data_IF_686796848194
#
_entry.id   IF_686796848194
#
_cell.length_a   1.000
_cell.length_b   1.000
_cell.length_c   1.000
_cell.angle_alpha   90.00
_cell.angle_beta   90.00
_cell.angle_gamma   90.00
#
_symmetry.space_group_name_H-M   'P 1'
#
loop_
_entity.id
_entity.type
_entity.pdbx_description
1 polymer ?
#
# COMPACT_ATOMS: atom_id res chain seq x y z
N UNK A 1 -17.33 31.76 -6.34
CA UNK A 1 -16.51 30.92 -7.20
C UNK A 1 -17.07 29.63 -7.24
N UNK A 2 -17.64 29.43 -8.57
CA UNK A 2 -18.06 28.36 -8.94
C UNK A 2 -17.02 26.81 -8.43
N UNK A 3 -17.94 26.09 -7.61
CA UNK A 3 -17.01 24.67 -7.35
C UNK A 3 -17.18 23.78 -8.34
N UNK A 4 -15.34 24.32 -8.96
CA UNK A 4 -14.73 23.56 -10.24
C UNK A 4 -15.29 22.29 -9.87
N UNK A 5 -15.58 21.03 -10.56
CA UNK A 5 -15.89 19.89 -10.57
C UNK A 5 -14.56 19.22 -10.78
N UNK A 6 -14.69 17.62 -10.14
CA UNK A 6 -13.50 16.95 -10.17
C UNK A 6 -13.32 16.02 -11.33
N UNK A 7 -12.24 15.98 -11.94
CA UNK A 7 -12.06 15.35 -13.22
C UNK A 7 -11.50 14.17 -12.56
N UNK A 8 -11.90 13.09 -13.41
CA UNK A 8 -11.20 11.31 -13.50
C UNK A 8 -9.51 11.72 -13.14
N UNK A 9 -8.77 12.16 -13.90
CA UNK A 9 -7.50 12.26 -13.55
C UNK A 9 -7.10 13.01 -11.88
N UNK A 10 -7.32 13.90 -11.29
CA UNK A 10 -7.16 14.22 -10.35
C UNK A 10 -8.19 13.39 -8.78
N UNK A 11 -9.07 12.72 -9.18
CA UNK A 11 -10.19 11.77 -8.35
C UNK A 11 -8.87 10.50 -8.41
N UNK A 12 -7.92 10.26 -9.30
CA UNK A 12 -7.02 9.07 -9.30
C UNK A 12 -5.60 9.65 -8.37
N UNK A 13 -5.46 10.79 -8.35
CA UNK A 13 -4.15 11.52 -7.99
C UNK A 13 -4.85 11.17 -6.19
N UNK A 14 -6.13 11.86 -6.03
CA UNK A 14 -6.71 11.63 -4.42
C UNK A 14 -6.70 10.12 -3.76
N UNK A 15 -6.75 9.10 -4.58
CA UNK A 15 -7.22 7.93 -4.60
C UNK A 15 -5.48 7.37 -4.34
N UNK A 16 -4.70 7.65 -5.39
CA UNK A 16 -3.12 7.00 -4.86
C UNK A 16 -2.29 7.63 -3.74
N UNK A 17 -3.26 9.20 -3.48
CA UNK A 17 -2.74 9.60 -1.66
C UNK A 17 -3.51 9.25 -0.86
N UNK A 18 -4.74 8.63 -1.02
CA UNK A 18 -5.30 7.95 0.05
C UNK A 18 -5.00 6.64 0.21
N UNK A 19 -4.08 5.55 -0.76
CA UNK A 19 -3.55 4.77 -0.15
C UNK A 19 -2.12 4.84 0.30
N UNK A 20 -1.46 6.05 0.31
CA UNK A 20 -0.27 6.17 1.01
C UNK A 20 -0.43 6.42 2.33
N UNK A 21 -1.44 7.20 2.66
CA UNK A 21 -1.68 7.97 3.76
C UNK A 21 -2.78 7.69 4.60
N UNK A 22 -2.33 7.34 6.02
CA UNK A 22 -2.96 6.49 7.12
C UNK A 22 -4.18 7.75 7.36
N UNK A 23 -5.42 7.23 7.86
CA UNK A 23 -6.46 7.99 8.39
C UNK A 23 -6.62 8.77 8.98
N UNK A 24 -5.47 9.34 10.29
CA UNK A 24 -5.07 10.32 10.87
C UNK A 24 -3.97 11.44 10.22
N UNK A 25 -3.96 11.17 8.82
CA UNK A 25 -3.33 11.93 7.94
C UNK A 25 -4.73 12.97 7.18
N UNK A 26 -5.15 12.20 6.64
CA UNK A 26 -6.59 13.01 6.14
C UNK A 26 -7.22 14.25 6.12
N UNK A 27 -5.79 14.85 6.70
CA UNK A 27 -6.53 16.55 6.92
C UNK A 27 -5.57 17.71 6.40
N UNK A 28 -6.16 18.51 6.05
CA UNK A 28 -6.06 19.84 5.53
C UNK A 28 -4.78 20.64 5.57
N UNK A 29 -4.25 20.42 7.09
CA UNK A 29 -2.62 20.72 7.87
C UNK A 29 -1.80 19.91 7.27
N UNK A 30 -1.85 18.84 6.51
CA UNK A 30 -0.74 17.48 6.10
C UNK A 30 0.23 18.08 5.24
N UNK A 31 1.26 18.36 5.34
CA UNK A 31 1.92 18.67 4.04
C UNK A 31 2.20 18.25 3.14
N UNK A 32 1.78 17.20 2.40
CA UNK A 32 1.78 15.96 1.74
C UNK A 32 0.05 16.48 0.89
N UNK A 33 -0.81 16.55 1.83
CA UNK A 33 -1.81 17.29 1.28
C UNK A 33 -1.90 18.83 0.84
N UNK A 34 -0.99 19.79 1.32
CA UNK A 34 -1.04 20.43 0.78
C UNK A 34 -0.23 20.41 -0.12
N UNK A 35 1.15 20.82 -0.61
CA UNK A 35 1.87 20.57 -1.64
C UNK A 35 1.03 19.68 -2.91
N UNK A 36 0.34 18.42 -2.85
CA UNK A 36 -0.23 17.95 -3.64
C UNK A 36 -1.38 18.91 -4.47
N UNK A 37 -1.93 19.57 -3.35
CA UNK A 37 -3.62 20.44 -3.73
C UNK A 37 -2.99 21.48 -4.63
N UNK A 38 -1.83 21.93 -4.24
CA UNK A 38 -0.90 23.05 -5.07
C UNK A 38 -0.79 22.88 -6.61
N UNK A 39 -0.43 21.16 -6.30
CA UNK A 39 0.06 21.07 -7.76
C UNK A 39 -1.09 20.59 -8.59
N UNK A 40 -2.28 20.81 -8.09
CA UNK A 40 -3.30 20.33 -8.87
C UNK A 40 -4.39 21.39 -8.95
N UNK A 41 -3.72 22.68 -8.41
CA UNK A 41 -4.72 23.69 -8.05
C UNK A 41 -6.19 23.84 -7.59
N UNK A 42 -5.69 23.18 -6.75
CA UNK A 42 -7.06 22.57 -5.46
C UNK A 42 -6.60 23.34 -4.43
N UNK A 43 -7.60 23.78 -3.75
CA UNK A 43 -7.66 23.78 -2.04
C UNK A 43 -7.51 22.69 -1.38
N UNK A 44 -6.14 22.85 0.08
CA UNK A 44 -5.77 21.83 0.55
C UNK A 44 -7.29 21.09 1.28
N UNK A 45 -8.37 21.92 1.88
CA UNK A 45 -9.50 21.54 2.53
C UNK A 45 -10.14 20.93 1.01
N UNK A 46 -10.29 21.36 -0.19
CA UNK A 46 -11.29 20.40 -0.98
C UNK A 46 -10.24 18.63 -1.52
N UNK A 47 -9.22 18.73 -1.41
CA UNK A 47 -8.27 17.27 -1.44
C UNK A 47 -8.21 16.89 -0.13
N UNK A 48 -8.27 17.36 1.00
CA UNK A 48 -8.36 16.57 2.37
C UNK A 48 -9.85 16.03 2.49
N UNK A 49 -10.94 16.70 2.03
CA UNK A 49 -12.57 16.06 2.12
C UNK A 49 -12.71 15.03 0.93
N UNK A 50 -12.06 15.33 -0.67
CA UNK A 50 -11.73 14.42 -1.43
C UNK A 50 -11.61 12.77 -1.05
N UNK A 51 -9.88 12.86 0.31
CA UNK A 51 -9.79 12.08 0.82
C UNK A 51 -10.23 10.68 1.50
N UNK A 52 -11.61 12.26 2.62
CA UNK A 52 -12.27 11.33 3.45
C UNK A 52 -13.31 10.84 2.99
N UNK A 53 -13.77 11.27 2.05
CA UNK A 53 -15.15 10.65 0.84
C UNK A 53 -14.16 9.37 0.41
N UNK A 54 -13.42 8.96 -0.15
CA UNK A 54 -12.54 8.01 -0.65
C UNK A 54 -12.61 7.15 0.76
N UNK A 55 -12.13 7.33 1.71
CA UNK A 55 -12.37 6.71 2.99
C UNK A 55 -13.21 5.68 3.77
N UNK A 56 -14.31 6.79 3.16
CA UNK A 56 -15.82 6.37 3.65
C UNK A 56 -16.41 5.34 2.51
N UNK A 57 -15.74 4.84 1.52
CA UNK A 57 -15.40 3.62 0.79
C UNK A 57 -15.29 2.04 1.17
N UNK A 58 -14.32 2.67 2.39
CA UNK A 58 -13.55 1.24 2.89
C UNK A 58 -14.36 0.51 3.62
N UNK A 59 -14.70 -0.52 3.77
CA UNK A 59 -15.50 -1.24 4.61
C UNK A 59 -14.64 -0.95 5.87
N UNK A 60 -13.75 -1.30 6.15
CA UNK A 60 -12.81 -1.40 7.25
C UNK A 60 -12.78 0.27 8.15
N UNK A 61 -12.63 1.14 7.36
CA UNK A 61 -12.87 2.54 8.06
C UNK A 61 -14.48 2.90 8.63
N UNK A 62 -14.99 2.34 7.74
CA UNK A 62 -16.72 2.20 7.75
C UNK A 62 -17.13 1.45 9.26
N UNK A 63 -16.71 0.27 9.52
CA UNK A 63 -17.40 -0.64 10.30
C UNK A 63 -16.57 -0.54 11.89
N UNK A 64 -15.44 -0.07 11.65
CA UNK A 64 -14.81 0.92 13.03
C UNK A 64 -15.82 2.13 13.49
N UNK A 65 -16.69 2.24 13.18
CA UNK A 65 -17.29 3.58 14.02
C UNK A 65 -16.91 4.93 13.29
N UNK A 66 -16.09 4.81 12.35
CA UNK A 66 -15.49 6.02 11.81
C UNK A 66 -16.79 6.62 10.81
N UNK A 67 -17.45 7.47 10.89
CA UNK A 67 -17.97 8.16 9.87
C UNK A 67 -17.01 9.07 8.67
N UNK A 68 -16.99 8.32 7.63
CA UNK A 68 -16.26 8.58 6.43
C UNK A 68 -17.68 10.29 6.33
N UNK A 69 -17.52 11.01 5.15
CA UNK A 69 -18.29 11.72 4.83
C UNK A 69 -19.33 11.35 3.97
N UNK A 70 -20.35 11.36 4.14
CA UNK A 70 -21.96 10.73 3.37
C UNK A 70 -22.09 11.07 2.01
N UNK A 71 -21.29 12.12 1.58
CA UNK A 71 -21.12 12.81 0.37
C UNK A 71 -20.07 12.06 -0.61
N UNK A 72 -20.01 11.13 -0.93
CA UNK A 72 -19.45 10.39 -2.01
C UNK A 72 -20.07 10.63 -3.21
N UNK A 73 -19.33 11.17 -4.48
CA UNK A 73 -19.78 11.60 -5.73
C UNK A 73 -19.84 10.21 -6.38
N UNK A 74 -20.43 10.09 -7.63
CA UNK A 74 -20.55 9.02 -8.30
C UNK A 74 -19.43 8.09 -9.21
N UNK A 75 -18.64 9.69 -9.40
CA UNK A 75 -16.90 9.54 -9.51
C UNK A 75 -15.87 8.74 -8.42
N UNK A 76 -16.50 9.06 -7.54
CA UNK A 76 -15.72 8.58 -6.10
C UNK A 76 -15.57 6.75 -6.28
N UNK A 77 -16.81 6.87 -5.99
CA UNK A 77 -17.35 5.16 -5.80
C UNK A 77 -16.82 4.47 -7.83
N UNK A 78 -17.30 5.37 -8.93
CA UNK A 78 -16.59 4.06 -9.86
C UNK A 78 -15.20 4.13 -9.62
N UNK A 79 -14.58 5.27 -9.22
CA UNK A 79 -12.83 4.93 -9.23
C UNK A 79 -12.66 3.65 -8.12
N UNK A 80 -13.27 4.07 -7.09
CA UNK A 80 -13.17 3.09 -5.80
C UNK A 80 -13.32 1.53 -6.45
N UNK A 81 -14.66 1.30 -7.14
CA UNK A 81 -14.95 0.02 -7.59
C UNK A 81 -13.85 -0.50 -8.67
N UNK A 82 -13.64 0.50 -9.46
CA UNK A 82 -12.08 0.08 -10.42
C UNK A 82 -11.21 -0.24 -10.33
N UNK A 83 -10.65 0.45 -8.92
CA UNK A 83 -9.87 -0.24 -8.18
C UNK A 83 -9.48 -1.15 -7.41
N UNK A 84 -10.47 -1.44 -6.94
CA UNK A 84 -11.13 -2.50 -6.25
C UNK A 84 -11.07 -4.01 -7.02
N UNK A 85 -11.28 -3.92 -8.31
CA UNK A 85 -11.88 -4.74 -9.82
C UNK A 85 -10.30 -5.09 -10.19
N UNK A 86 -10.00 -3.68 -10.30
CA UNK A 86 -8.75 -4.16 -11.59
C UNK A 86 -6.97 -3.01 -10.48
N UNK A 87 -7.07 -3.47 -9.67
CA UNK A 87 -5.91 -2.74 -8.59
C UNK A 87 -4.43 -2.64 -9.33
N UNK A 88 -4.30 -3.52 -10.70
CA UNK A 88 -3.02 -3.34 -10.37
C UNK A 88 -3.20 -2.28 -11.90
N UNK A 89 -4.34 -2.21 -12.73
CA UNK A 89 -4.48 -0.98 -13.58
C UNK A 89 -4.34 0.02 -13.28
N UNK A 90 -5.51 0.29 -12.10
CA UNK A 90 -5.86 1.53 -11.91
C UNK A 90 -5.02 2.29 -10.67
N UNK A 91 -4.16 1.42 -10.02
CA UNK A 91 -2.79 1.90 -9.43
C UNK A 91 -1.95 2.34 -10.20
N UNK A 92 -1.36 1.47 -11.20
CA UNK A 92 -0.11 2.09 -12.02
C UNK A 92 -0.50 3.27 -12.76
N UNK A 93 -1.82 3.47 -13.17
CA UNK A 93 -2.59 5.06 -13.71
C UNK A 93 -2.36 5.63 -12.71
N UNK A 94 -3.09 5.92 -11.36
CA UNK A 94 -2.88 6.56 -10.50
C UNK A 94 -1.10 7.05 -10.01
N UNK A 95 -0.68 6.47 -10.27
CA UNK A 95 0.50 6.28 -9.80
C UNK A 95 1.54 7.06 -10.96
N UNK A 96 1.68 6.66 -12.07
CA UNK A 96 2.29 7.93 -13.46
C UNK A 96 1.68 8.74 -13.44
N UNK A 97 0.29 9.60 -13.02
CA UNK A 97 -0.52 10.83 -12.69
C UNK A 97 0.10 11.46 -11.90
N UNK A 98 0.69 10.80 -10.86
CA UNK A 98 1.39 11.93 -9.79
C UNK A 98 2.74 12.06 -10.29
N UNK A 99 3.80 11.13 -10.28
CA UNK A 99 4.94 11.17 -11.09
C UNK A 99 4.82 11.96 -12.20
N UNK A 100 3.99 12.25 -13.06
CA UNK A 100 3.73 13.09 -14.18
C UNK A 100 4.02 14.83 -13.47
N UNK A 101 3.04 14.86 -12.21
CA UNK A 101 2.28 16.02 -11.21
C UNK A 101 3.72 16.71 -11.27
N UNK A 102 4.59 15.56 -10.47
CA UNK A 102 5.82 16.02 -9.73
C UNK A 102 6.69 16.66 -10.60
N UNK A 103 7.30 15.53 -11.45
CA UNK A 103 7.78 16.04 -12.50
C UNK A 103 7.84 17.56 -13.46
N UNK A 104 6.47 17.70 -13.95
CA UNK A 104 6.12 19.15 -14.58
C UNK A 104 6.65 20.09 -13.65
N UNK A 105 6.88 19.94 -11.99
CA UNK A 105 7.02 21.11 -11.39
C UNK A 105 8.84 21.08 -11.28
N UNK A 106 9.36 20.15 -11.52
CA UNK A 106 10.41 19.72 -11.11
C UNK A 106 11.52 20.98 -12.44
N UNK A 107 10.10 20.74 -13.51
CA UNK A 107 11.25 21.18 -15.42
C UNK A 107 10.85 22.72 -14.93
N UNK A 108 9.90 23.27 -14.21
CA UNK A 108 9.41 24.74 -14.08
C UNK A 108 11.04 25.41 -13.22
N UNK A 109 11.21 24.70 -11.98
CA UNK A 109 12.31 24.61 -11.38
C UNK A 109 13.54 25.28 -12.29
N UNK A 110 14.06 23.80 -13.17
CA UNK A 110 15.33 23.76 -13.67
C UNK A 110 15.59 24.73 -14.96
N UNK A 111 14.64 25.60 -15.45
CA UNK A 111 14.23 26.67 -16.18
C UNK A 111 14.99 27.88 -15.77
N UNK A 112 14.98 28.37 -14.14
CA UNK A 112 15.68 29.43 -13.47
C UNK A 112 17.35 28.64 -12.92
N UNK A 113 17.66 27.85 -13.30
CA UNK A 113 18.89 27.38 -12.70
C UNK A 113 19.95 26.79 -13.76
N UNK A 114 20.64 27.57 -14.52
CA UNK A 114 21.66 26.86 -15.21
C UNK A 114 22.60 26.86 -14.89
N UNK A 115 23.13 25.87 -14.52
CA UNK A 115 24.27 25.29 -14.48
C UNK A 115 24.50 23.70 -13.75
N UNK A 116 25.21 22.76 -14.91
CA UNK A 116 26.14 21.96 -14.65
C UNK A 116 25.48 20.44 -13.96
N UNK A 117 25.29 18.87 -14.81
CA UNK A 117 26.13 18.11 -14.85
C UNK A 117 25.21 16.84 -15.14
N UNK A 118 26.01 16.30 -16.12
CA UNK A 118 26.39 14.50 -15.83
C UNK A 118 24.91 13.65 -15.68
N UNK A 119 24.07 13.93 -16.81
CA UNK A 119 22.77 12.55 -17.04
C UNK A 119 23.82 11.35 -17.62
N UNK A 120 24.35 10.80 -16.70
CA UNK A 120 24.57 9.43 -17.72
C UNK A 120 23.74 8.86 -18.26
N UNK A 121 23.67 8.64 -19.45
CA UNK A 121 22.69 7.95 -20.58
C UNK A 121 23.07 6.77 -20.33
N UNK A 122 21.88 6.28 -19.84
CA UNK A 122 21.67 5.09 -20.10
C UNK A 122 20.34 4.58 -21.25
N UNK A 123 20.64 4.16 -22.47
CA UNK A 123 20.11 3.88 -23.11
C UNK A 123 19.66 2.57 -23.23
N UNK A 124 18.56 2.13 -23.08
CA UNK A 124 17.72 0.30 -23.01
C UNK A 124 16.46 -0.04 -22.87
N UNK A 125 16.05 -0.68 -23.62
CA UNK A 125 14.37 -1.20 -22.44
C UNK A 125 14.53 -1.64 -21.57
N UNK A 126 15.87 -2.62 -21.20
CA UNK A 126 15.78 -3.04 -19.71
C UNK A 126 15.51 -2.07 -18.42
N UNK A 127 16.02 -0.78 -19.03
CA UNK A 127 15.85 0.52 -17.80
C UNK A 127 14.54 1.15 -17.80
N UNK A 128 13.82 1.00 -18.90
CA UNK A 128 12.06 1.44 -18.70
C UNK A 128 11.02 0.16 -18.07
N UNK A 129 11.36 -1.08 -18.43
CA UNK A 129 11.09 -2.19 -17.23
C UNK A 129 11.24 -1.64 -16.20
N UNK A 130 12.53 -1.57 -15.86
CA UNK A 130 13.32 -1.86 -14.35
C UNK A 130 12.25 -0.15 -13.65
N UNK A 131 12.42 0.67 -14.09
CA UNK A 131 11.77 1.94 -13.74
C UNK A 131 10.08 1.14 -13.26
N UNK A 132 9.42 1.17 -14.30
CA UNK A 132 8.11 0.67 -13.75
C UNK A 132 7.94 -0.14 -12.87
N UNK A 133 8.75 -1.44 -12.95
CA UNK A 133 8.65 -1.96 -11.72
C UNK A 133 8.82 -1.79 -10.61
N UNK A 134 9.95 -0.65 -9.97
CA UNK A 134 10.30 -0.21 -9.13
C UNK A 134 9.38 0.82 -8.27
N UNK A 135 8.55 1.67 -9.42
CA UNK A 135 7.29 2.20 -9.33
C UNK A 135 6.28 2.06 -8.62
N UNK A 136 5.82 0.55 -9.34
CA UNK A 136 4.73 -0.31 -9.08
C UNK A 136 5.13 -0.55 -7.56
N UNK A 137 6.61 -1.27 -7.07
CA UNK A 137 6.97 -1.66 -6.07
C UNK A 137 6.75 -0.82 -4.83
N UNK A 138 6.94 0.90 -5.45
CA UNK A 138 7.03 1.48 -4.29
C UNK A 138 5.46 1.77 -3.82
N UNK A 139 4.57 2.28 -4.85
CA UNK A 139 2.88 2.40 -4.33
C UNK A 139 2.46 1.24 -3.78
N UNK A 140 3.14 -0.07 -3.69
CA UNK A 140 2.62 -1.38 -3.35
C UNK A 140 2.58 -1.11 -1.48
N UNK A 141 4.31 -0.89 -1.58
CA UNK A 141 4.88 -0.74 -0.18
C UNK A 141 4.30 0.14 0.49
N UNK A 142 3.90 1.78 0.00
CA UNK A 142 3.10 3.18 0.59
C UNK A 142 1.85 2.47 1.43
N UNK A 143 1.26 1.73 0.10
CA UNK A 143 -0.01 1.42 0.50
C UNK A 143 -0.18 0.34 1.52
N UNK A 144 0.41 -0.83 1.93
CA UNK A 144 0.34 -1.91 2.48
C UNK A 144 0.94 -0.81 4.13
N UNK A 145 2.16 -0.35 4.11
CA UNK A 145 2.51 0.31 5.03
C UNK A 145 1.88 1.25 5.61
N UNK A 146 1.00 2.20 5.02
CA UNK A 146 0.35 3.16 5.57
C UNK A 146 -1.12 2.76 6.54
N UNK A 147 -1.64 0.94 5.40
CA UNK A 147 -2.61 0.51 6.02
C UNK A 147 -2.58 0.10 7.44
N UNK A 148 -1.14 -0.73 7.98
CA UNK A 148 -0.96 -0.72 9.21
C UNK A 148 0.01 -0.11 10.09
N UNK A 149 -0.40 1.09 10.17
CA UNK A 149 0.41 2.55 10.14
C UNK A 149 2.19 2.75 10.63
N UNK A 150 2.24 1.66 9.36
CA UNK A 150 3.55 1.35 9.61
C UNK A 150 4.53 0.35 11.21
N UNK A 151 3.76 -0.93 10.99
CA UNK A 151 3.58 -1.47 11.94
C UNK A 151 3.40 -3.57 11.81
N UNK A 152 4.64 -4.31 12.20
CA UNK A 152 4.37 -5.01 11.30
C UNK A 152 3.25 -5.56 12.48
N UNK A 153 2.57 -6.59 11.34
CA UNK A 153 0.89 -7.12 11.54
C UNK A 153 1.66 -8.34 13.08
N UNK A 154 2.77 -8.49 13.25
CA UNK A 154 2.83 -10.19 13.56
C UNK A 154 3.56 -9.50 15.12
N UNK A 155 4.40 -8.90 15.39
CA UNK A 155 5.52 -8.28 16.46
C UNK A 155 5.24 -7.02 16.64
N UNK A 156 4.60 -6.36 16.04
CA UNK A 156 4.46 -4.38 16.32
C UNK A 156 5.51 -3.94 16.00
N UNK A 157 6.71 -4.33 15.82
CA UNK A 157 7.72 -3.46 15.36
C UNK A 157 7.33 -2.54 14.25
N UNK A 158 7.72 -1.35 14.50
CA UNK A 158 7.99 -0.30 13.45
C UNK A 158 9.14 1.19 13.15
N UNK A 159 10.35 0.37 13.19
CA UNK A 159 11.51 0.61 12.67
C UNK A 159 11.11 0.53 10.80
N UNK A 160 10.85 1.99 10.40
CA UNK A 160 10.71 1.68 8.90
C UNK A 160 11.68 0.75 8.27
N UNK A 161 12.75 0.86 8.38
CA UNK A 161 14.18 0.00 7.94
C UNK A 161 13.79 -1.14 7.82
N UNK A 162 13.19 -1.79 8.83
CA UNK A 162 12.88 -3.57 8.77
C UNK A 162 11.65 -3.64 8.44
N UNK A 163 10.93 -2.86 8.44
CA UNK A 163 9.89 -3.34 7.67
C UNK A 163 9.03 -3.80 6.18
N UNK A 164 8.33 -4.36 5.79
CA UNK A 164 8.74 -5.12 4.29
C UNK A 164 6.70 -5.23 4.14
N UNK A 165 6.64 -4.85 2.91
CA UNK A 165 5.72 -4.46 2.72
C UNK A 165 5.42 -6.68 1.56
N UNK A 166 4.74 -7.56 2.63
CA UNK A 166 5.20 -8.97 1.67
C UNK A 166 3.49 -8.70 1.38
N UNK A 167 3.80 -9.43 0.22
CA UNK A 167 2.73 -10.19 -0.59
C UNK A 167 2.00 -11.48 -0.28
N UNK A 168 0.93 -11.16 -0.60
CA UNK A 168 0.55 -13.05 0.61
C UNK A 168 0.03 -13.78 -0.57
N UNK A 169 -0.21 -13.36 -1.83
CA UNK A 169 0.19 -14.13 -2.91
C UNK A 169 0.91 -14.06 -3.65
N UNK A 170 2.09 -14.23 -4.12
CA UNK A 170 3.47 -13.78 -4.49
C UNK A 170 3.58 -13.18 -5.90
N UNK A 171 3.94 -12.36 -5.97
CA UNK A 171 4.45 -11.36 -7.26
C UNK A 171 3.85 -12.11 -8.44
N UNK A 172 4.56 -13.06 -8.83
CA UNK A 172 4.53 -14.14 -9.96
C UNK A 172 3.11 -15.05 -10.37
N UNK A 173 2.39 -14.94 -9.00
CA UNK A 173 1.27 -15.80 -9.30
C UNK A 173 0.13 -14.97 -9.58
N UNK A 174 0.51 -14.13 -9.51
CA UNK A 174 -1.19 -13.29 -10.10
C UNK A 174 -0.80 -11.49 -10.44
N UNK A 175 -0.38 -11.57 -11.83
CA UNK A 175 -0.10 -10.19 -12.01
C UNK A 175 -1.22 -9.06 -11.92
N UNK A 176 -2.30 -9.64 -11.69
CA UNK A 176 -3.51 -8.18 -11.43
C UNK A 176 -3.39 -8.14 -10.02
N UNK A 177 -3.00 -8.53 -8.96
CA UNK A 177 -3.14 -8.48 -8.04
C UNK A 177 -2.15 -7.67 -7.13
N UNK A 178 -1.15 -7.30 -7.97
CA UNK A 178 0.53 -6.76 -7.23
C UNK A 178 0.33 -5.49 -6.54
N UNK A 179 -0.75 -4.55 -7.49
CA UNK A 179 -1.09 -3.28 -6.77
C UNK A 179 -2.22 -3.33 -6.20
N UNK A 180 -2.59 -4.50 -5.61
CA UNK A 180 -4.02 -4.74 -4.31
C UNK A 180 -2.98 -4.56 -3.10
N UNK A 181 -3.64 -3.46 -2.51
CA UNK A 181 -3.18 -3.48 -0.75
C UNK A 181 -3.68 -4.34 0.17
N UNK A 182 -4.91 -5.17 -0.55
CA UNK A 182 -5.52 -6.31 0.18
C UNK A 182 -4.66 -7.65 0.19
N UNK A 183 -3.67 -7.57 -0.36
CA UNK A 183 -3.00 -8.77 -0.90
C UNK A 183 -1.46 -8.47 -0.32
N UNK A 184 -1.49 -7.41 0.66
CA UNK A 184 -0.09 -6.77 1.40
C UNK A 184 -0.66 -7.14 3.03
N UNK A 185 0.49 -7.68 3.46
CA UNK A 185 0.54 -7.63 5.07
C UNK A 185 2.20 -6.61 4.98
N UNK A 186 2.08 -5.51 5.75
CA UNK A 186 3.11 -4.99 6.93
C UNK A 186 4.12 -6.17 7.81
N UNK A 187 5.54 -6.95 7.38
CA UNK A 187 5.80 -7.41 8.09
C UNK A 187 7.41 -6.63 8.76
N UNK A 188 7.90 -8.02 9.60
CA UNK A 188 9.30 -7.44 9.63
C UNK A 188 10.35 -8.24 8.87
N UNK A 189 11.59 -8.02 8.90
CA UNK A 189 12.26 -8.43 8.06
C UNK A 189 12.27 -10.15 7.74
N UNK A 190 11.94 -10.81 9.40
CA UNK A 190 12.10 -11.60 10.00
C UNK A 190 11.47 -12.18 9.23
N UNK A 191 9.92 -12.08 9.90
CA UNK A 191 8.22 -12.32 9.40
C UNK A 191 8.32 -12.60 8.02
N UNK A 192 8.58 -11.75 7.42
CA UNK A 192 8.53 -11.59 5.81
C UNK A 192 9.25 -12.59 5.78
N UNK A 193 10.62 -12.98 5.49
CA UNK A 193 11.11 -14.16 5.01
C UNK A 193 11.18 -15.41 5.55
N UNK A 194 10.63 -15.56 6.72
CA UNK A 194 9.94 -17.07 7.40
C UNK A 194 8.16 -16.87 6.25
N UNK A 195 7.40 -15.75 6.73
CA UNK A 195 6.56 -16.15 5.29
C UNK A 195 6.41 -16.19 4.18
N UNK A 196 7.68 -15.88 3.54
CA UNK A 196 7.83 -15.78 2.14
C UNK A 196 8.28 -17.34 1.83
N UNK A 197 9.22 -17.98 3.04
CA UNK A 197 9.70 -19.31 3.04
C UNK A 197 8.77 -20.58 3.43
N UNK A 198 7.04 -20.05 3.66
CA UNK A 198 6.38 -21.13 4.11
C UNK A 198 6.30 -21.80 5.20
N UNK A 199 7.13 -21.33 6.13
CA UNK A 199 7.44 -21.65 7.74
C UNK A 199 6.62 -21.12 8.50
N UNK A 200 5.84 -19.89 8.21
CA UNK A 200 4.45 -19.40 8.71
C UNK A 200 3.51 -19.33 7.86
N UNK A 201 2.41 -19.09 8.50
CA UNK A 201 1.15 -18.50 7.47
C UNK A 201 0.16 -17.49 7.97
N UNK A 202 -0.61 -17.23 7.73
CA UNK A 202 -1.95 -16.33 8.23
C UNK A 202 -3.45 -16.82 7.60
N UNK A 203 -3.92 -17.64 8.66
CA UNK A 203 -4.86 -18.22 7.79
C UNK A 203 -6.80 -17.05 7.81
N UNK A 204 -7.45 -17.57 6.81
CA UNK A 204 -8.56 -16.43 6.40
C UNK A 204 -9.03 -15.72 7.34
N UNK A 205 -8.84 -16.43 8.81
CA UNK A 205 -9.68 -15.71 10.41
C UNK A 205 -8.32 -14.92 10.88
N UNK A 206 -7.07 -14.48 10.06
CA UNK A 206 -6.21 -14.33 10.79
C UNK A 206 -5.28 -14.49 11.56
N UNK A 207 -5.63 -16.19 11.95
CA UNK A 207 -4.49 -16.51 12.81
C UNK A 207 -2.94 -16.82 12.16
N UNK A 208 -2.32 -16.85 13.33
CA UNK A 208 -0.90 -17.37 12.86
C UNK A 208 -0.58 -19.11 13.00
N UNK A 209 -0.28 -19.45 11.79
CA UNK A 209 0.16 -20.99 12.19
C UNK A 209 1.68 -20.91 11.98
N UNK A 210 2.84 -21.58 12.15
CA UNK A 210 3.83 -22.44 12.34
C UNK A 210 4.28 -23.85 12.39
N UNK A 211 4.91 -23.60 10.99
CA UNK A 211 4.86 -24.99 10.12
C UNK A 211 5.48 -26.05 11.19
N UNK A 212 5.59 -27.22 11.02
CA UNK A 212 5.69 -28.34 11.46
C UNK A 212 7.63 -28.56 11.62
N UNK A 213 7.82 -28.06 10.05
CA UNK A 213 9.49 -27.72 9.77
C UNK A 213 10.30 -27.23 10.98
N UNK A 214 9.40 -25.62 10.57
CA UNK A 214 10.30 -24.47 11.84
C UNK A 214 10.59 -25.08 13.50
N UNK A 215 9.25 -26.01 13.87
CA UNK A 215 8.44 -26.21 15.04
C UNK A 215 9.93 -27.19 15.25
N UNK A 216 10.59 -27.92 14.56
CA UNK A 216 11.62 -29.42 14.68
C UNK A 216 12.66 -28.81 14.63
N UNK A 217 13.23 -27.63 13.91
CA UNK A 217 14.63 -26.72 13.38
C UNK A 217 14.91 -26.11 14.28
N UNK A 218 13.87 -24.83 14.72
CA UNK A 218 14.37 -24.12 15.53
C UNK A 218 14.58 -23.97 17.44
N UNK A 219 15.59 -23.97 17.83
CA UNK A 219 15.90 -24.26 19.25
C UNK A 219 16.40 -23.51 19.93
N UNK A 220 16.89 -21.95 19.33
CA UNK A 220 17.28 -21.19 19.74
C UNK A 220 16.18 -20.65 20.55
N UNK A 221 16.37 -19.31 21.73
CA UNK A 221 15.91 -18.75 22.35
C UNK A 221 15.14 -17.45 21.45
N UNK A 222 15.70 -16.83 20.78
CA UNK A 222 15.14 -15.90 19.87
C UNK A 222 14.37 -16.38 18.58
N UNK A 223 14.61 -17.37 18.18
CA UNK A 223 13.21 -18.54 17.10
C UNK A 223 12.52 -18.63 18.16
N UNK A 224 12.32 -19.22 19.47
CA UNK A 224 11.32 -19.50 20.44
C UNK A 224 10.38 -18.23 20.67
N UNK A 225 11.06 -17.39 21.15
CA UNK A 225 10.12 -16.09 21.35
C UNK A 225 9.47 -15.19 20.05
N UNK A 226 10.25 -15.20 18.69
CA UNK A 226 9.48 -14.42 17.58
C UNK A 226 9.23 -15.40 16.93
N UNK A 227 9.02 -16.32 16.79
CA UNK A 227 9.15 -16.89 15.52
C UNK A 227 7.82 -18.07 16.39
N UNK A 228 8.58 -19.26 16.70
CA UNK A 228 7.30 -20.04 17.53
C UNK A 228 5.76 -19.50 18.63
N UNK A 229 6.75 -18.86 19.14
CA UNK A 229 5.13 -18.02 20.32
C UNK A 229 4.54 -17.30 19.44
N UNK A 230 4.71 -16.98 18.35
CA UNK A 230 3.20 -16.72 16.99
C UNK A 230 2.09 -17.42 17.22
N UNK A 231 2.23 -19.43 17.09
CA UNK A 231 1.73 -20.00 16.72
C UNK A 231 0.23 -19.58 17.38
N UNK A 232 -1.04 -19.28 16.90
CA UNK A 232 -2.22 -19.58 17.19
C UNK A 232 -2.47 -18.10 17.87
N UNK A 233 -1.58 -17.39 17.56
CA UNK A 233 -1.78 -15.53 17.78
C UNK A 233 -2.58 -14.57 16.54
N UNK A 234 -3.58 -14.15 16.66
CA UNK A 234 -4.27 -13.16 15.85
C UNK A 234 -3.24 -12.00 15.29
N UNK A 235 -3.05 -11.74 14.35
CA UNK A 235 -2.64 -10.69 13.35
C UNK A 235 -3.07 -9.53 13.79
N UNK A 236 -2.38 -8.40 13.92
CA UNK A 236 -3.16 -6.87 14.30
C UNK A 236 -3.65 -6.61 12.79
N UNK A 237 -4.79 -6.41 12.65
CA UNK A 237 -5.36 -6.14 11.46
C UNK A 237 -5.44 -4.59 11.04
N UNK A 238 -5.36 -4.30 9.80
CA UNK A 238 -4.70 -3.20 9.42
C UNK A 238 -6.09 -2.45 9.80
N UNK A 239 -6.05 -0.78 9.41
CA UNK A 239 -6.80 0.33 9.48
C UNK A 239 -7.32 0.55 8.24
N UNK A 240 -7.10 0.14 7.36
CA UNK A 240 -7.57 0.14 5.85
C UNK A 240 -7.25 -1.00 5.03
N UNK A 241 -7.93 -1.58 4.14
CA UNK A 241 -7.48 -2.38 2.88
C UNK A 241 -7.06 -3.72 3.49
N UNK A 242 -8.17 -4.28 4.38
CA UNK A 242 -8.21 -5.71 4.97
C UNK A 242 -7.72 -6.86 4.15
N UNK A 243 -6.79 -7.52 4.51
CA UNK A 243 -6.07 -8.92 3.68
C UNK A 243 -7.38 -9.51 3.21
N UNK A 244 -7.39 -10.10 1.89
CA UNK A 244 -8.83 -10.38 1.37
C UNK A 244 -8.35 -12.31 1.89
N UNK A 245 -9.26 -13.17 2.64
CA UNK A 245 -9.23 -14.30 2.98
C UNK A 245 -8.79 -15.35 2.13
N UNK A 246 -9.15 -14.89 1.09
CA UNK A 246 -9.11 -15.93 -0.44
C UNK A 246 -7.15 -15.86 -0.87
N UNK A 247 -7.04 -14.62 -0.61
CA UNK A 247 -4.96 -14.70 -0.43
C UNK A 247 -4.81 -15.45 0.00
N UNK A 248 -5.21 -15.46 1.62
CA UNK A 248 -4.94 -15.95 3.15
C UNK A 248 -4.73 -17.66 2.95
N UNK A 249 -6.22 -17.84 2.14
CA UNK A 249 -6.31 -19.13 1.91
C UNK A 249 -5.21 -19.65 1.14
N UNK A 250 -4.81 -18.62 -0.05
CA UNK A 250 -3.64 -19.17 -1.11
C UNK A 250 -2.68 -19.87 -0.55
N UNK A 251 -2.06 -18.65 -0.08
CA UNK A 251 -0.69 -18.53 0.35
C UNK A 251 -0.96 -20.29 1.69
N UNK A 252 -2.13 -20.68 2.56
CA UNK A 252 -1.77 -21.61 3.19
C UNK A 252 -1.51 -22.55 2.72
N UNK A 253 -2.55 -23.03 1.32
CA UNK A 253 -2.68 -24.12 0.45
C UNK A 253 -1.22 -24.45 -0.32
N UNK A 254 -0.90 -23.25 -0.71
CA UNK A 254 0.31 -23.19 -2.17
C UNK A 254 1.92 -23.09 -1.43
N UNK A 255 1.79 -22.29 -0.20
CA UNK A 255 3.05 -21.86 -0.28
C UNK A 255 3.45 -22.06 1.40
N UNK A 256 2.49 -22.32 2.07
CA UNK A 256 2.90 -23.30 3.62
C UNK A 256 3.46 -24.33 3.79
N UNK A 257 4.27 -24.48 4.33
CA UNK A 257 5.03 -26.20 4.70
C UNK A 257 4.19 -26.95 5.64
N UNK A 258 3.35 -27.61 5.38
CA UNK A 258 2.16 -28.31 6.09
C UNK A 258 2.47 -29.40 6.45
N UNK A 259 3.47 -30.60 5.92
CA UNK A 259 4.48 -31.55 6.46
C UNK A 259 4.92 -31.62 7.59
#
# INVERSE_FOLDING_TARGET
>A
MSKQAWTREQTLIALNLYCQLSFGQLHSRNPIIIKTAELMNRSPSSLAMKLVNLASLDPVITQSGRKGLSSCSKLDREIWQNFMQHPELIGEESQILVDNLVQSTSSLVSLSSVDNANQANFTGHDTVRSVKTRVKQSFFRKAVLSSYEGKCCMSGINTPTLLIASHIMPWSHNTQQRLNPRNGLCLSALHDKAYDAGLITVTPDFMIHVSKQLKYQEHSSLGQDYLLALEGISINLPKKFQPEPEFLAYHQANIFLNA
#
